data_IF_909872495377
#
_entry.id   IF_909872495377
#
_cell.length_a   1.000
_cell.length_b   1.000
_cell.length_c   1.000
_cell.angle_alpha   90.00
_cell.angle_beta   90.00
_cell.angle_gamma   90.00
#
_symmetry.space_group_name_H-M   'P 1'
#
loop_
_entity.id
_entity.type
_entity.pdbx_description
1 polymer ?
#
# COMPACT_ATOMS: atom_id res chain seq x y z
N UNK A 1 -7.86 -5.35 10.58
CA UNK A 1 -8.87 -6.23 10.12
C UNK A 1 -10.10 -5.04 9.67
N UNK A 2 -10.73 -4.62 11.36
CA UNK A 2 -11.98 -3.92 11.33
C UNK A 2 -12.39 -2.82 10.43
N UNK A 3 -11.05 -2.00 10.20
CA UNK A 3 -11.14 -1.32 8.90
C UNK A 3 -11.30 -1.63 7.18
N UNK A 4 -11.33 -2.88 7.06
CA UNK A 4 -10.54 -3.37 5.91
C UNK A 4 -11.48 -5.15 6.03
N UNK A 5 -12.99 -4.95 6.30
CA UNK A 5 -14.13 -6.09 6.36
C UNK A 5 -13.73 -6.78 4.89
N UNK A 6 -13.32 -5.91 3.36
CA UNK A 6 -13.38 -6.98 2.77
C UNK A 6 -12.32 -7.51 2.37
N UNK A 7 -11.07 -7.04 2.98
CA UNK A 7 -9.57 -8.03 3.12
C UNK A 7 -9.89 -9.21 3.98
N UNK A 8 -10.50 -8.93 5.07
CA UNK A 8 -10.64 -9.84 6.32
C UNK A 8 -11.55 -11.27 5.40
N UNK A 9 -12.84 -10.50 4.67
CA UNK A 9 -13.75 -11.57 3.62
C UNK A 9 -13.25 -12.38 2.73
N UNK A 10 -11.81 -11.57 2.10
CA UNK A 10 -11.34 -12.30 1.36
C UNK A 10 -9.88 -13.55 1.66
N UNK A 11 -9.41 -13.11 2.95
CA UNK A 11 -8.47 -14.40 3.82
C UNK A 11 -9.88 -15.43 3.95
N UNK A 12 -10.23 -15.27 4.39
CA UNK A 12 -11.40 -16.22 4.91
C UNK A 12 -12.54 -16.53 4.13
N UNK A 13 -12.17 -16.61 2.57
CA UNK A 13 -12.67 -17.11 1.25
C UNK A 13 -11.88 -18.10 1.02
N UNK A 14 -9.88 -17.95 1.04
CA UNK A 14 -8.98 -18.47 0.73
C UNK A 14 -8.72 -19.54 1.91
N UNK A 15 -9.40 -19.48 2.87
CA UNK A 15 -9.87 -20.66 3.94
C UNK A 15 -8.27 -20.17 4.67
N UNK A 16 -7.88 -18.69 4.97
CA UNK A 16 -6.72 -18.02 5.80
C UNK A 16 -7.49 -17.69 7.20
N UNK A 17 -7.53 -18.38 7.82
CA UNK A 17 -7.98 -17.81 9.44
C UNK A 17 -6.87 -16.99 10.16
N UNK A 18 -6.87 -15.68 10.09
CA UNK A 18 -6.33 -14.70 11.26
C UNK A 18 -5.44 -15.76 12.09
N UNK A 19 -4.37 -16.00 12.09
CA UNK A 19 -3.46 -16.37 13.76
C UNK A 19 -3.41 -18.23 13.66
N UNK A 20 -4.06 -18.25 12.35
CA UNK A 20 -3.32 -19.29 11.44
C UNK A 20 -2.69 -19.72 10.92
N UNK A 21 -1.94 -18.53 10.37
CA UNK A 21 -1.55 -18.07 8.69
C UNK A 21 -0.25 -18.67 9.06
N UNK A 22 0.37 -18.67 8.17
CA UNK A 22 2.23 -19.34 8.73
C UNK A 22 2.58 -19.22 7.16
N UNK A 23 3.40 -17.79 6.84
CA UNK A 23 4.19 -17.66 5.51
C UNK A 23 5.45 -18.72 5.36
N UNK A 24 6.07 -19.12 6.13
CA UNK A 24 6.33 -20.66 5.05
C UNK A 24 5.91 -21.85 4.59
N UNK A 25 4.33 -21.68 4.20
CA UNK A 25 3.39 -22.45 4.01
C UNK A 25 3.43 -21.66 2.62
N UNK A 26 3.90 -22.19 1.25
CA UNK A 26 4.06 -21.42 0.34
C UNK A 26 2.44 -20.75 -0.47
N UNK A 27 1.48 -22.32 0.08
CA UNK A 27 0.18 -21.59 -0.16
C UNK A 27 -0.37 -20.48 0.34
N UNK A 28 -0.47 -20.59 2.14
CA UNK A 28 -0.53 -19.36 2.88
C UNK A 28 -0.35 -17.67 2.18
N UNK A 29 0.96 -18.55 1.90
CA UNK A 29 2.23 -16.76 1.19
C UNK A 29 1.59 -16.25 -0.06
N UNK A 30 0.85 -17.59 -0.94
CA UNK A 30 0.32 -17.18 -2.21
C UNK A 30 -0.69 -16.30 -2.02
N UNK A 31 -1.78 -17.11 -1.25
CA UNK A 31 -2.99 -16.45 -0.94
C UNK A 31 -3.25 -15.17 -0.58
N UNK A 32 -2.23 -14.93 0.57
CA UNK A 32 -1.89 -13.00 1.04
C UNK A 32 -1.33 -12.69 0.60
N UNK A 33 -0.63 -12.93 -0.62
CA UNK A 33 -0.11 -11.75 -1.38
C UNK A 33 -1.30 -11.56 -2.70
N UNK A 34 -2.09 -12.39 -2.51
CA UNK A 34 -3.34 -12.22 -3.67
C UNK A 34 -4.12 -11.40 -2.99
N UNK A 35 -4.25 -11.49 -1.64
CA UNK A 35 -4.98 -10.76 -1.08
C UNK A 35 -5.01 -9.34 -1.19
N UNK A 36 -3.69 -8.75 -0.78
CA UNK A 36 -3.39 -8.02 -0.44
C UNK A 36 -3.28 -7.30 -2.23
N UNK A 37 -2.73 -7.86 -3.18
CA UNK A 37 -3.19 -6.89 -4.65
C UNK A 37 -4.53 -6.55 -4.79
N UNK A 38 -5.54 -7.55 -4.32
CA UNK A 38 -6.90 -7.01 -4.67
C UNK A 38 -7.09 -6.30 -3.68
N UNK A 39 -6.96 -5.82 -2.72
CA UNK A 39 -6.94 -4.73 -1.56
C UNK A 39 -6.06 -3.60 -2.46
N UNK A 40 -5.16 -3.42 -2.67
CA UNK A 40 -4.16 -2.47 -3.49
C UNK A 40 -5.35 -2.13 -5.01
N UNK A 41 -5.85 -3.12 -5.69
CA UNK A 41 -6.75 -2.78 -7.02
C UNK A 41 -7.72 -2.19 -6.73
N UNK A 42 -8.36 -2.61 -5.77
CA UNK A 42 -9.70 -1.73 -5.19
C UNK A 42 -8.87 -0.07 -4.55
N UNK A 43 -8.21 -0.20 -3.86
CA UNK A 43 -7.95 0.84 -3.63
C UNK A 43 -7.80 2.09 -4.78
N UNK A 44 -6.86 1.35 -6.05
CA UNK A 44 -6.21 1.90 -7.16
C UNK A 44 -7.92 2.76 -7.56
N UNK A 45 -8.96 1.51 -8.18
CA UNK A 45 -10.09 2.21 -8.32
C UNK A 45 -10.68 3.03 -7.75
N UNK A 46 -11.12 3.29 -6.13
CA UNK A 46 -11.22 4.24 -5.22
C UNK A 46 -10.94 5.35 -5.88
N UNK A 47 -9.07 5.39 -5.82
CA UNK A 47 -8.15 6.62 -6.18
C UNK A 47 -9.00 6.98 -7.53
N UNK A 48 -8.84 6.48 -8.67
CA UNK A 48 -9.14 6.91 -9.89
C UNK A 48 -10.86 7.83 -10.02
N UNK A 49 -12.06 6.86 -9.49
CA UNK A 49 -12.60 7.61 -9.27
C UNK A 49 -12.80 8.90 -8.69
N UNK A 50 -12.31 8.88 -7.79
CA UNK A 50 -12.01 9.92 -6.61
C UNK A 50 -11.74 11.24 -7.39
N UNK A 51 -10.30 10.92 -8.08
CA UNK A 51 -9.89 11.70 -8.48
C UNK A 51 -10.85 12.43 -9.63
N UNK A 52 -11.49 11.99 -10.43
CA UNK A 52 -11.84 12.18 -12.03
C UNK A 52 -13.13 12.65 -11.30
N UNK A 53 -13.80 12.69 -10.13
CA UNK A 53 -14.74 13.43 -9.60
C UNK A 53 -14.32 14.84 -9.04
N UNK A 54 -13.32 14.89 -8.53
CA UNK A 54 -12.57 16.24 -7.84
C UNK A 54 -12.02 16.69 -9.06
N UNK A 55 -11.20 16.29 -9.73
CA UNK A 55 -10.64 17.10 -11.11
C UNK A 55 -10.96 17.10 -12.14
N UNK A 56 -11.87 16.17 -12.62
CA UNK A 56 -12.61 15.68 -13.96
C UNK A 56 -11.27 15.30 -14.93
N UNK A 57 -11.94 15.67 -16.20
CA UNK A 57 -10.96 14.65 -17.26
C UNK A 57 -9.56 15.57 -17.33
N UNK A 58 -9.21 16.80 -16.90
CA UNK A 58 -8.17 17.05 -17.31
C UNK A 58 -6.83 16.76 -15.98
N UNK A 59 -7.46 15.63 -15.30
CA UNK A 59 -6.42 15.17 -13.96
C UNK A 59 -6.28 12.96 -14.79
N UNK A 60 -5.25 12.81 -14.39
CA UNK A 60 -4.94 11.22 -14.95
C UNK A 60 -4.47 10.46 -13.56
N UNK A 61 -4.54 9.31 -13.52
CA UNK A 61 -4.01 8.74 -12.48
C UNK A 61 -3.07 7.31 -13.07
N UNK A 62 -1.99 7.72 -12.68
CA UNK A 62 -1.18 6.15 -13.20
C UNK A 62 -0.71 5.55 -11.65
N UNK A 63 -0.79 4.43 -11.64
CA UNK A 63 -0.90 3.17 -10.95
C UNK A 63 0.10 2.98 -11.18
N UNK A 64 1.19 2.69 -9.90
CA UNK A 64 2.67 1.49 -10.18
C UNK A 64 1.68 0.39 -10.12
N UNK A 65 2.39 -1.05 -10.45
CA UNK A 65 1.60 -2.33 -10.35
C UNK A 65 2.56 -2.27 -8.71
N UNK A 66 1.67 -3.31 -7.73
CA UNK A 66 2.35 -3.85 -6.28
C UNK A 66 3.98 -4.51 -7.12
N UNK A 67 5.03 -4.07 -6.44
CA UNK A 67 6.19 -5.18 -5.92
C UNK A 67 6.30 -5.56 -4.70
N UNK A 68 7.13 -7.15 -4.99
CA UNK A 68 7.53 -7.94 -3.51
C UNK A 68 8.33 -6.78 -2.83
N UNK A 69 7.79 -6.54 -1.64
CA UNK A 69 9.32 -5.87 -0.61
C UNK A 69 8.73 -6.51 0.72
N UNK A 70 10.37 -6.08 1.46
CA UNK A 70 10.38 -6.41 2.94
C UNK A 70 9.93 -5.19 3.86
N UNK A 71 8.87 -5.65 4.97
CA UNK A 71 8.38 -5.03 6.11
C UNK A 71 9.00 -5.52 7.17
N UNK A 72 9.77 -4.75 7.85
CA UNK A 72 9.97 -5.39 8.67
C UNK A 72 10.94 -7.06 8.59
N UNK A 73 10.43 -8.23 9.27
CA UNK A 73 10.63 -9.17 9.14
C UNK A 73 9.45 -9.92 7.71
N UNK A 74 8.46 -9.58 7.90
CA UNK A 74 7.79 -9.99 6.79
C UNK A 74 7.54 -9.38 5.90
N UNK A 75 7.09 -10.26 4.44
CA UNK A 75 6.71 -9.60 3.65
C UNK A 75 5.15 -9.22 3.42
N UNK A 76 5.77 -8.31 1.95
CA UNK A 76 4.77 -7.40 2.05
C UNK A 76 4.49 -7.22 0.49
N UNK A 77 4.20 -5.63 -0.07
CA UNK A 77 4.17 -5.04 -1.12
C UNK A 77 4.39 -3.86 -0.99
N UNK A 78 5.03 -3.09 -2.08
CA UNK A 78 5.48 -1.94 -2.53
C UNK A 78 4.55 -1.79 -3.36
N UNK A 79 3.62 -0.40 -3.50
CA UNK A 79 3.00 0.29 -4.28
C UNK A 79 2.36 1.66 -4.32
N UNK A 80 1.67 2.78 -5.26
CA UNK A 80 1.77 3.51 -5.22
C UNK A 80 0.77 4.01 -6.71
N UNK A 81 0.72 5.60 -6.37
CA UNK A 81 0.41 6.09 -8.02
C UNK A 81 0.89 7.33 -7.97
N UNK A 82 0.47 8.29 -9.41
CA UNK A 82 1.07 9.26 -9.62
C UNK A 82 -0.36 10.21 -10.14
N UNK A 83 -0.34 11.04 -9.64
CA UNK A 83 -1.62 11.96 -10.62
C UNK A 83 -0.64 13.42 -11.09
N UNK A 84 -1.25 13.36 -12.56
CA UNK A 84 -0.84 14.20 -13.37
C UNK A 84 -2.22 14.98 -13.72
N UNK A 85 -1.56 16.51 -14.23
CA UNK A 85 -2.24 17.32 -14.89
C UNK A 85 -2.32 17.49 -16.23
N UNK A 86 -3.08 17.71 -16.69
CA UNK A 86 -2.97 17.74 -18.28
C UNK A 86 -1.99 18.35 -19.02
N UNK A 87 -1.36 19.20 -18.32
CA UNK A 87 0.14 19.43 -18.50
C UNK A 87 1.01 18.98 -18.49
N UNK A 88 0.84 17.94 -18.10
CA UNK A 88 1.66 16.79 -17.86
C UNK A 88 2.43 17.33 -16.00
N UNK A 89 2.09 18.24 -15.31
CA UNK A 89 2.75 18.13 -14.39
C UNK A 89 2.22 17.22 -12.96
N UNK A 90 2.76 16.37 -12.07
CA UNK A 90 2.92 16.05 -11.27
C UNK A 90 2.42 16.49 -9.75
N UNK A 91 0.78 16.19 -9.73
CA UNK A 91 0.17 17.09 -8.95
C UNK A 91 0.21 16.42 -7.70
N UNK A 92 0.15 15.38 -7.74
CA UNK A 92 0.43 13.96 -6.37
C UNK A 92 1.00 13.19 -6.69
N UNK A 93 1.99 12.31 -6.51
CA UNK A 93 2.93 11.18 -5.68
C UNK A 93 2.67 10.46 -4.91
N UNK A 94 2.50 8.90 -4.46
CA UNK A 94 2.14 8.18 -3.27
C UNK A 94 3.26 7.08 -3.68
N UNK A 95 3.48 6.81 -2.47
CA UNK A 95 4.62 5.56 -2.16
C UNK A 95 4.41 4.79 -0.66
N UNK A 96 3.71 3.75 -0.79
CA UNK A 96 2.84 2.99 0.18
C UNK A 96 3.61 1.73 0.07
N UNK A 97 3.60 1.46 1.38
CA UNK A 97 3.83 -0.01 1.84
C UNK A 97 2.83 -0.54 2.70
N UNK A 98 2.89 -2.22 1.85
CA UNK A 98 1.31 -2.34 2.50
C UNK A 98 2.02 -4.15 3.14
N UNK A 99 1.06 -4.88 4.76
CA UNK A 99 1.49 -6.17 5.05
C UNK A 99 0.83 -6.74 5.47
N UNK A 100 0.18 -7.80 6.04
CA UNK A 100 -0.50 -8.39 7.36
C UNK A 100 0.52 -9.35 8.30
N UNK A 101 0.18 -9.31 9.63
CA UNK A 101 0.94 -9.78 10.44
C UNK A 101 0.19 -11.07 10.60
N UNK A 102 -0.64 -11.83 9.60
CA UNK A 102 -0.68 -12.98 9.70
C UNK A 102 -2.04 -13.01 10.94
N UNK A 103 -1.99 -12.13 12.14
CA UNK A 103 -2.66 -12.62 12.65
C UNK A 103 -4.23 -11.13 12.96
N UNK A 104 -3.70 -10.27 12.97
CA UNK A 104 -4.48 -9.55 13.14
C UNK A 104 -5.20 -7.93 12.37
N UNK A 105 -3.39 -7.41 12.04
CA UNK A 105 -3.11 -6.28 11.81
C UNK A 105 -2.61 -6.35 10.23
N UNK A 106 -3.12 -5.39 10.06
CA UNK A 106 -2.75 -4.60 8.19
C UNK A 106 -2.00 -3.61 8.29
N UNK A 107 -1.18 -3.04 8.11
CA UNK A 107 -0.09 -2.05 7.87
C UNK A 107 0.24 -1.80 6.99
N UNK A 108 -0.40 -0.44 6.91
CA UNK A 108 -0.34 0.39 5.92
C UNK A 108 0.55 1.77 6.38
N UNK A 109 1.91 1.90 5.18
CA UNK A 109 2.84 3.19 5.53
C UNK A 109 3.20 3.68 4.43
N UNK A 110 2.49 4.96 4.18
CA UNK A 110 2.84 6.03 3.33
C UNK A 110 3.63 6.89 3.55
N UNK A 111 4.16 7.27 2.53
CA UNK A 111 4.36 8.85 2.05
C UNK A 111 3.37 9.28 0.80
N UNK A 112 3.84 10.40 0.90
CA UNK A 112 3.40 11.04 -0.55
C UNK A 112 4.05 12.62 -0.48
N UNK A 113 4.11 13.08 -1.70
CA UNK A 113 3.86 14.51 -2.39
C UNK A 113 2.44 14.98 -2.36
N UNK A 114 2.02 15.44 -1.80
CA UNK A 114 0.60 16.73 -2.37
C UNK A 114 0.73 17.77 -1.27
N UNK A 115 1.20 18.94 -2.70
CA UNK A 115 0.69 20.17 -2.00
C UNK A 115 -0.16 20.57 -1.90
N UNK A 116 -1.20 20.00 -1.98
CA UNK A 116 -2.81 20.78 -1.37
C UNK A 116 -3.19 19.86 -0.09
N UNK A 117 -2.62 18.74 0.65
CA UNK A 117 -2.83 18.35 1.32
C UNK A 117 -2.38 19.03 2.40
N UNK A 118 -3.54 18.69 3.52
CA UNK A 118 -3.54 19.73 4.74
C UNK A 118 -2.59 19.08 5.84
N UNK A 119 -1.94 17.97 6.04
CA UNK A 119 -0.36 17.60 6.87
C UNK A 119 -0.34 16.04 6.04
N UNK A 120 0.78 15.54 6.31
CA UNK A 120 1.58 14.30 6.15
C UNK A 120 2.29 14.08 5.11
N UNK A 121 2.57 15.11 4.14
CA UNK A 121 3.11 15.12 2.85
C UNK A 121 4.30 15.84 2.79
N UNK A 122 4.83 15.60 1.62
CA UNK A 122 6.20 16.71 1.45
C UNK A 122 5.36 17.99 0.24
N UNK A 123 5.90 18.80 0.28
CA UNK A 123 5.40 20.02 -0.50
C UNK A 123 6.14 20.07 -1.81
N UNK A 124 7.69 19.20 -1.55
CA UNK A 124 8.34 19.05 -2.95
C UNK A 124 8.56 17.71 -3.57
N UNK A 125 8.17 17.53 -4.82
CA UNK A 125 8.55 16.21 -5.39
C UNK A 125 9.61 15.82 -5.21
N UNK A 126 10.73 16.37 -5.82
CA UNK A 126 12.61 16.27 -5.20
C UNK A 126 12.88 15.33 -4.08
N UNK A 127 11.88 16.17 -3.08
CA UNK A 127 12.39 15.92 -1.35
C UNK A 127 11.57 14.35 -1.08
N UNK A 128 10.37 14.11 -1.70
CA UNK A 128 10.13 12.43 -1.85
C UNK A 128 10.54 11.47 -2.40
N UNK A 129 11.64 12.34 -3.81
CA UNK A 129 12.28 11.42 -4.62
C UNK A 129 13.93 11.10 -3.37
N UNK A 130 14.16 11.91 -2.94
CA UNK A 130 15.14 11.69 -2.31
C UNK A 130 15.02 10.91 -0.97
N UNK A 131 13.55 11.10 -0.60
CA UNK A 131 13.44 10.45 0.92
C UNK A 131 13.00 9.21 0.37
N UNK A 132 12.49 8.70 -0.87
CA UNK A 132 11.48 7.15 -0.74
C UNK A 132 12.89 6.25 -0.78
N UNK A 133 14.47 6.09 -0.92
CA UNK A 133 15.38 5.06 -0.70
C UNK A 133 15.36 5.17 1.10
N UNK A 134 15.26 6.59 1.54
CA UNK A 134 15.49 5.99 2.94
C UNK A 134 14.10 5.72 3.76
N UNK A 135 12.82 5.67 3.31
CA UNK A 135 11.65 4.95 3.58
C UNK A 135 11.85 3.63 3.07
N UNK A 136 12.24 3.20 2.53
CA UNK A 136 12.25 1.86 2.13
C UNK A 136 13.19 1.27 3.69
N UNK A 137 14.11 2.06 3.79
CA UNK A 137 15.59 0.98 4.83
C UNK A 137 14.78 1.21 5.86
N UNK A 138 13.83 2.47 6.32
CA UNK A 138 12.94 2.12 7.73
C UNK A 138 11.68 1.29 7.59
N UNK A 139 11.55 1.48 6.84
CA UNK A 139 10.17 -0.10 6.55
C UNK A 139 11.03 -1.82 6.56
N UNK A 140 11.56 -1.77 5.92
CA UNK A 140 13.12 -2.88 6.10
C UNK A 140 13.17 -3.35 7.22
N UNK A 141 13.37 -2.24 8.27
CA UNK A 141 13.93 -2.57 9.72
C UNK A 141 13.08 -1.94 10.63
N UNK A 142 11.76 -1.97 10.32
CA UNK A 142 10.74 -1.76 11.20
C UNK A 142 10.60 -3.35 11.96
N UNK A 143 10.30 -2.65 13.45
CA UNK A 143 10.20 -4.29 14.55
C UNK A 143 9.28 -3.94 14.72
N UNK A 144 8.36 -4.95 13.64
CA UNK A 144 6.92 -5.37 14.11
C UNK A 144 6.39 -6.32 14.94
N UNK A 145 5.38 -6.26 15.50
CA UNK A 145 5.14 -7.45 16.62
C UNK A 145 4.63 -8.43 15.78
N UNK A 146 5.97 -9.64 16.06
CA UNK A 146 5.93 -10.72 14.76
C UNK A 146 5.73 -11.62 16.20
N UNK A 147 4.63 -12.63 15.83
CA UNK A 147 5.32 -14.03 16.73
C UNK A 147 6.26 -14.86 16.42
N UNK A 148 7.07 -15.04 17.05
CA UNK A 148 7.98 -15.70 17.37
C UNK A 148 7.11 -16.98 17.64
N UNK A 149 7.44 -18.48 16.46
CA UNK A 149 6.79 -19.20 17.22
C UNK A 149 7.74 -20.58 16.80
#
# INVERSE_FOLDING_TARGET
LEQYPEFHSDLLRQDLVPGLIVYDNPAHYEDIMNALRTLIDDYYETIRADRLATYGAEYSVTTQPPVLAQVGRLPGLVYGFTGTRDTGEVAERYISYIMFDSAQYLYIITTSYDPLAESGTFTDLASLEQFAPHLATIVDNLDLPHRDW
#
